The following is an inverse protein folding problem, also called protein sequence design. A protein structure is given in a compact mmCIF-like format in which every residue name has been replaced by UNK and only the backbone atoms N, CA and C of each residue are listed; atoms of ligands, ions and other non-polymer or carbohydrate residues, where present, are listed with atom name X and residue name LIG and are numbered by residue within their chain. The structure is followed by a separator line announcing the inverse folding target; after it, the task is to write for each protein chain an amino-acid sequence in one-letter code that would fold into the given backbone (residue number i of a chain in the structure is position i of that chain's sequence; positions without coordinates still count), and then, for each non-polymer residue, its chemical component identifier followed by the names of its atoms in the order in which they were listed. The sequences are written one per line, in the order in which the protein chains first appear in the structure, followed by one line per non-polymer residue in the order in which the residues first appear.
data_IF_594189335746
#
_entry.id   IF_594189335746
#
_cell.length_a   1.000
_cell.length_b   1.000
_cell.length_c   1.000
_cell.angle_alpha   90.00
_cell.angle_beta   90.00
_cell.angle_gamma   90.00
#
_symmetry.space_group_name_H-M   'P 1'
#
loop_
_entity.id
_entity.type
_entity.pdbx_description
1 polymer ?
#
# COMPACT_ATOMS: atom_id res chain seq x y z
N UNK A 1 10.60 -17.55 -15.32
CA UNK A 1 9.91 -17.90 -14.09
C UNK A 1 9.89 -16.30 -13.50
N UNK A 2 8.52 -15.95 -12.79
CA UNK A 2 8.20 -14.67 -12.46
C UNK A 2 9.50 -14.14 -11.61
N UNK A 3 9.48 -12.90 -11.26
CA UNK A 3 10.43 -12.18 -10.49
C UNK A 3 9.79 -12.11 -9.09
N UNK A 4 10.95 -12.32 -7.72
CA UNK A 4 10.27 -12.19 -6.70
C UNK A 4 11.25 -11.67 -5.87
N UNK A 5 10.90 -10.57 -5.16
CA UNK A 5 11.60 -10.11 -4.26
C UNK A 5 10.99 -10.73 -2.74
N UNK A 6 12.10 -10.93 -1.83
CA UNK A 6 11.86 -11.08 -0.30
C UNK A 6 12.50 -10.53 0.50
N UNK A 7 11.46 -9.85 1.51
CA UNK A 7 12.08 -9.37 2.88
C UNK A 7 13.37 -10.01 3.46
N UNK A 8 14.53 -9.10 3.49
CA UNK A 8 15.92 -9.74 4.04
C UNK A 8 16.06 -8.67 5.26
N UNK A 9 16.10 -9.01 6.72
CA UNK A 9 15.79 -8.59 8.18
C UNK A 9 17.64 -7.71 7.76
N UNK A 10 17.14 -6.18 8.14
CA UNK A 10 18.44 -5.37 8.24
C UNK A 10 18.58 -5.09 6.70
N UNK A 11 18.17 -5.17 5.53
CA UNK A 11 18.27 -4.79 3.93
C UNK A 11 17.21 -4.14 3.62
N UNK A 12 17.90 -3.18 2.98
CA UNK A 12 16.44 -2.49 1.93
C UNK A 12 15.47 -3.51 0.90
N UNK A 13 14.41 -3.45 0.84
CA UNK A 13 13.88 -3.73 -0.02
C UNK A 13 13.84 -2.91 -1.42
N UNK A 14 14.88 -3.86 -2.69
CA UNK A 14 14.99 -2.44 -3.71
C UNK A 14 13.55 -3.36 -4.53
N UNK A 15 12.35 -2.33 -5.06
CA UNK A 15 11.42 -3.12 -5.95
C UNK A 15 11.32 -2.18 -7.18
N UNK A 16 12.86 -1.68 -7.52
CA UNK A 16 12.81 -0.69 -8.72
C UNK A 16 12.71 -1.83 -10.24
N UNK A 17 13.30 -3.24 -9.95
CA UNK A 17 13.29 -4.50 -10.87
C UNK A 17 11.48 -4.82 -11.17
N UNK A 18 10.73 -4.76 -10.42
CA UNK A 18 9.34 -4.53 -10.29
C UNK A 18 8.83 -3.40 -10.80
N UNK A 19 9.05 -2.21 -11.26
CA UNK A 19 8.19 -0.93 -11.67
C UNK A 19 7.61 -1.20 -13.01
N UNK A 20 6.72 -1.36 -13.30
CA UNK A 20 5.92 -1.46 -14.23
C UNK A 20 5.56 -3.11 -14.38
N UNK A 21 5.65 -3.59 -13.34
CA UNK A 21 5.12 -5.38 -13.40
C UNK A 21 3.66 -5.64 -12.74
N UNK A 22 3.34 -6.40 -12.93
CA UNK A 22 1.90 -6.83 -12.30
C UNK A 22 2.40 -8.05 -10.82
N UNK A 23 1.56 -7.24 -9.72
CA UNK A 23 2.88 -8.34 -8.98
C UNK A 23 1.82 -8.81 -7.80
N UNK A 24 1.82 -9.60 -6.87
CA UNK A 24 1.16 -10.04 -5.93
C UNK A 24 1.73 -9.56 -4.33
N UNK A 25 1.90 -8.49 -3.55
CA UNK A 25 2.15 -8.31 -2.09
C UNK A 25 1.71 -8.86 -1.12
N UNK A 26 2.94 -9.92 -0.55
CA UNK A 26 1.82 -10.23 0.77
C UNK A 26 2.80 -10.07 1.76
N UNK A 27 1.73 -9.24 3.04
CA UNK A 27 2.37 -8.61 4.26
C UNK A 27 2.45 -9.62 5.07
N UNK A 28 3.56 -9.00 6.19
CA UNK A 28 3.93 -9.97 7.22
C UNK A 28 2.71 -9.98 8.12
N UNK A 29 2.70 -10.83 8.93
CA UNK A 29 1.69 -11.09 10.02
C UNK A 29 0.13 -11.13 10.20
N UNK A 30 -0.93 -10.41 9.22
CA UNK A 30 -1.88 -10.78 9.03
C UNK A 30 -2.72 -11.03 7.93
N UNK A 31 -2.01 -12.23 7.16
CA UNK A 31 -2.75 -12.82 6.09
C UNK A 31 -3.37 -11.63 5.05
N UNK A 32 -2.72 -10.78 5.04
CA UNK A 32 -2.99 -9.20 4.19
C UNK A 32 -2.38 -9.37 3.16
N UNK A 33 -2.70 -8.64 2.51
CA UNK A 33 -1.95 -8.59 1.41
C UNK A 33 -2.65 -7.75 -0.31
N UNK A 34 -2.13 -7.84 -1.31
CA UNK A 34 -2.42 -6.66 -2.27
C UNK A 34 -2.04 -8.03 -3.76
N UNK A 35 -3.09 -8.65 -3.82
CA UNK A 35 -3.02 -9.92 -4.94
C UNK A 35 -3.51 -8.92 -6.35
N UNK A 36 -2.45 -9.04 -7.54
CA UNK A 36 -2.79 -8.58 -8.84
C UNK A 36 -2.33 -7.49 -8.98
N UNK A 37 -1.86 -6.08 -8.64
CA UNK A 37 -1.61 -5.26 -8.39
C UNK A 37 -0.18 -4.59 -9.51
N UNK A 38 -0.28 -3.63 -10.06
CA UNK A 38 0.48 -3.19 -10.71
C UNK A 38 1.91 -2.19 -9.90
N UNK A 39 2.57 -2.48 -10.04
CA UNK A 39 4.02 -1.34 -9.34
C UNK A 39 4.15 -0.34 -10.31
N UNK A 40 3.70 1.05 -9.76
CA UNK A 40 3.67 1.74 -10.21
C UNK A 40 5.19 2.81 -9.49
N UNK A 41 5.68 2.68 -8.49
CA UNK A 41 6.82 3.57 -8.04
C UNK A 41 7.35 3.32 -6.81
N UNK A 42 8.37 3.32 -6.17
CA UNK A 42 8.77 2.65 -4.98
C UNK A 42 9.85 4.07 -4.58
N UNK A 43 9.56 3.97 -2.95
CA UNK A 43 10.58 4.69 -2.19
C UNK A 43 11.04 4.36 -1.57
N UNK A 44 12.32 4.98 -0.35
CA UNK A 44 12.92 3.71 0.62
C UNK A 44 11.94 3.19 1.38
N UNK A 45 10.98 3.48 1.72
CA UNK A 45 9.71 2.81 2.61
C UNK A 45 8.48 2.45 2.31
N UNK A 46 8.44 2.52 1.18
CA UNK A 46 7.27 3.03 0.64
C UNK A 46 6.71 2.35 -0.43
N UNK A 47 5.81 1.88 -1.21
CA UNK A 47 5.45 1.09 -2.39
C UNK A 47 4.11 1.76 -2.96
N UNK A 48 4.15 2.70 -3.88
CA UNK A 48 3.28 3.28 -4.84
C UNK A 48 2.59 1.75 -5.50
N UNK A 49 1.24 1.58 -5.67
CA UNK A 49 0.92 0.72 -6.73
C UNK A 49 -0.81 0.88 -7.03
N UNK A 50 -1.09 0.33 -8.10
CA UNK A 50 -2.16 0.24 -8.69
C UNK A 50 -3.47 -0.91 -8.92
N UNK A 51 -4.31 -0.96 -8.25
CA UNK A 51 -5.19 -1.90 -8.40
C UNK A 51 -6.51 -1.52 -8.99
N UNK A 52 -6.67 -2.24 -9.75
CA UNK A 52 -7.87 -1.94 -11.41
C UNK A 52 -7.34 0.10 -11.33
N UNK A 53 -8.28 0.68 -11.52
CA UNK A 53 -8.32 1.63 -11.55
C UNK A 53 -8.36 2.84 -10.36
N UNK A 54 -7.54 1.91 -9.17
CA UNK A 54 -7.68 2.76 -7.36
C UNK A 54 -6.28 2.81 -7.26
N UNK A 55 -5.89 3.80 -6.80
CA UNK A 55 -4.07 3.69 -6.00
C UNK A 55 -3.96 3.43 -4.64
N UNK A 56 -3.38 2.64 -4.81
CA UNK A 56 -2.75 1.77 -3.19
C UNK A 56 -1.46 2.47 -2.61
N UNK A 57 -1.10 2.35 -1.16
CA UNK A 57 0.41 2.07 -1.12
C UNK A 57 0.86 1.02 0.05
N UNK A 58 1.70 1.04 -0.01
CA UNK A 58 2.48 -0.71 0.92
C UNK A 58 3.41 -0.33 1.60
N UNK A 59 3.83 -0.19 2.82
CA UNK A 59 4.88 0.16 3.63
C UNK A 59 5.54 -1.06 3.71
N UNK A 60 7.10 -0.79 3.12
CA UNK A 60 8.11 -2.13 2.79
C UNK A 60 8.31 -2.66 4.28
N UNK A 61 8.62 -2.01 5.43
CA UNK A 61 9.18 -2.63 6.67
C UNK A 61 7.91 -4.16 6.96
N UNK A 62 6.48 -3.85 6.41
CA UNK A 62 5.50 -4.92 6.28
C UNK A 62 5.21 -5.81 5.59
N UNK A 63 6.11 -6.34 4.22
CA UNK A 63 6.06 -6.89 3.40
C UNK A 63 6.46 -8.04 3.51
N UNK A 64 6.42 -9.28 3.45
CA UNK A 64 7.27 -10.42 3.57
C UNK A 64 7.80 -10.65 2.03
N UNK A 65 7.05 -10.60 0.92
CA UNK A 65 7.65 -10.79 -0.87
C UNK A 65 7.10 -10.23 -1.42
N UNK A 66 7.34 -10.07 -2.81
CA UNK A 66 6.26 -9.36 -3.92
C UNK A 66 6.83 -10.33 -4.89
N UNK A 67 6.13 -10.64 -5.53
CA UNK A 67 6.23 -12.26 -6.46
C UNK A 67 5.39 -11.18 -7.55
N UNK A 68 6.16 -11.33 -8.91
CA UNK A 68 5.62 -10.96 -10.13
C UNK A 68 4.78 -11.88 -11.08
N UNK A 69 3.29 -11.40 -11.19
CA UNK A 69 2.21 -12.52 -12.21
C UNK A 69 2.25 -12.39 -13.30
N UNK A 70 1.55 -13.26 -13.97
CA UNK A 70 1.57 -13.06 -15.13
C UNK A 70 0.08 -12.75 -15.60
N UNK A 71 -0.25 -11.75 -15.88
CA UNK A 71 -1.81 -11.40 -15.97
C UNK A 71 -2.17 -12.04 -17.30
N UNK A 72 -3.15 -13.04 -17.50
CA UNK A 72 -3.75 -12.89 -19.23
C UNK A 72 -4.60 -11.60 -19.57
N UNK A 73 -3.62 -11.95 -21.52
CA UNK A 73 -4.17 -10.49 -21.96
C UNK A 73 -5.74 -10.07 -22.25
N UNK A 74 -6.58 -11.12 -21.96
CA UNK A 74 -7.93 -10.85 -21.62
C UNK A 74 -8.18 -9.91 -20.44
N UNK A 75 -7.30 -9.90 -19.24
CA UNK A 75 -7.53 -9.37 -18.30
C UNK A 75 -7.02 -8.20 -18.76
N UNK A 76 -5.46 -7.74 -19.00
CA UNK A 76 -5.31 -6.50 -19.03
C UNK A 76 -6.35 -5.35 -20.35
N UNK A 77 -7.21 -6.29 -20.84
CA UNK A 77 -7.64 -4.78 -21.69
C UNK A 77 -9.18 -4.71 -20.74
N UNK A 78 -9.34 -4.82 -19.74
CA UNK A 78 -10.36 -4.44 -18.68
C UNK A 78 -9.91 -3.69 -17.52
N UNK A 79 -8.38 -3.46 -17.20
CA UNK A 79 -8.12 -2.60 -16.55
C UNK A 79 -7.54 -1.53 -17.01
N UNK A 80 -7.24 -0.52 -16.53
CA UNK A 80 -6.56 0.69 -17.15
C UNK A 80 -4.84 0.39 -17.15
N UNK A 81 -4.08 1.01 -17.92
CA UNK A 81 -3.00 0.99 -18.28
C UNK A 81 -2.10 1.05 -16.83
N UNK A 82 -0.73 0.22 -16.70
CA UNK A 82 0.04 0.48 -15.39
C UNK A 82 0.98 1.63 -15.97
N UNK A 83 0.74 2.58 -15.42
CA UNK A 83 1.54 4.06 -15.30
C UNK A 83 2.73 3.90 -14.53
N UNK A 84 3.86 3.88 -15.04
CA UNK A 84 5.24 4.28 -14.13
C UNK A 84 4.69 5.89 -13.82
N UNK A 85 5.28 5.71 -12.52
CA UNK A 85 5.81 7.49 -12.20
C UNK A 85 6.83 7.73 -11.16
N UNK A 86 7.17 8.80 -11.46
CA UNK A 86 8.67 9.17 -10.23
C UNK A 86 7.71 9.81 -9.19
N UNK A 87 8.45 9.28 -8.45
CA UNK A 87 7.20 9.39 -7.30
C UNK A 87 8.44 9.40 -6.13
N UNK A 88 8.30 10.76 -5.34
CA UNK A 88 9.00 11.34 -4.09
C UNK A 88 8.21 10.99 -2.98
N UNK A 89 8.43 10.00 -2.05
CA UNK A 89 7.59 9.67 -1.08
C UNK A 89 7.73 10.69 0.22
N UNK A 90 8.60 11.31 0.46
CA UNK A 90 8.94 12.12 1.27
C UNK A 90 8.78 11.99 2.62
N UNK A 91 8.15 12.70 3.43
CA UNK A 91 7.92 12.93 4.73
C UNK A 91 7.02 12.43 5.16
N UNK A 92 5.76 12.57 4.47
CA UNK A 92 4.43 12.46 4.56
C UNK A 92 3.75 11.82 3.25
N UNK A 93 4.40 10.89 3.35
CA UNK A 93 3.69 9.58 2.13
C UNK A 93 1.88 9.31 1.94
N UNK A 94 1.52 9.53 3.01
CA UNK A 94 0.21 9.66 2.75
C UNK A 94 -0.89 10.86 2.53
N UNK A 95 -0.28 12.09 2.38
CA UNK A 95 -0.77 13.00 2.11
C UNK A 95 -1.17 12.91 0.85
N UNK A 96 -0.51 12.27 -0.20
CA UNK A 96 -1.12 12.08 -1.49
C UNK A 96 -2.75 11.33 -1.40
N UNK A 97 -3.18 10.15 0.06
CA UNK A 97 -4.56 10.17 -0.03
C UNK A 97 -5.76 11.30 0.76
N UNK A 98 -4.80 12.15 1.34
CA UNK A 98 -5.64 13.46 2.33
C UNK A 98 -7.07 13.58 0.79
N UNK A 99 -8.09 13.58 1.35
CA UNK A 99 -9.67 13.84 0.93
C UNK A 99 -9.96 12.37 0.28
N UNK A 100 -9.50 11.33 0.41
CA UNK A 100 -9.66 10.28 -0.23
C UNK A 100 -10.52 9.22 0.78
N UNK A 101 -11.21 8.30 0.16
CA UNK A 101 -11.85 7.09 1.29
C UNK A 101 -10.86 5.85 0.68
N UNK A 102 -10.82 5.81 2.12
CA UNK A 102 -9.46 4.41 1.82
C UNK A 102 -9.82 3.70 2.85
N UNK A 103 -9.33 1.94 2.49
CA UNK A 103 -9.52 0.95 3.03
C UNK A 103 -8.24 0.96 3.89
N UNK A 104 -7.72 0.71 5.27
CA UNK A 104 -6.31 1.36 5.40
C UNK A 104 -6.09 0.05 6.54
N UNK A 105 -4.93 -0.73 6.53
CA UNK A 105 -4.71 -2.20 7.35
C UNK A 105 -3.65 -1.58 8.60
N UNK A 106 -3.81 -1.39 9.63
CA UNK A 106 -2.49 -0.76 10.59
C UNK A 106 -2.24 -2.53 11.08
N UNK A 107 -1.28 -2.16 11.88
CA UNK A 107 -0.42 -3.57 12.34
C UNK A 107 -1.04 -3.67 13.90
N UNK A 108 -1.32 -5.10 14.00
CA UNK A 108 -1.99 -5.21 15.02
C UNK A 108 -1.30 -4.79 16.44
N UNK A 109 -1.55 -4.06 17.48
CA UNK A 109 -0.80 -3.32 18.30
C UNK A 109 -2.09 -3.30 19.98
N UNK A 110 -1.36 -3.44 21.18
CA UNK A 110 -2.44 -3.57 22.42
C UNK A 110 -3.63 -1.90 21.82
N UNK A 111 -3.06 -0.72 21.14
CA UNK A 111 -3.69 0.43 20.83
C UNK A 111 -5.05 0.21 19.75
N UNK A 112 -4.87 -0.97 19.10
CA UNK A 112 -6.15 -1.55 17.89
C UNK A 112 -6.41 -2.62 18.15
N UNK A 113 -5.82 -3.09 19.31
CA UNK A 113 -7.05 -4.55 19.65
C UNK A 113 -8.17 -5.14 19.04
N UNK A 114 -8.09 -6.46 18.07
CA UNK A 114 -9.83 -6.49 17.38
C UNK A 114 -9.70 -5.76 16.57
N UNK A 115 -9.51 -4.93 15.95
CA UNK A 115 -9.12 -3.98 15.07
C UNK A 115 -8.04 -3.57 13.85
N UNK A 116 -8.23 -4.72 12.70
CA UNK A 116 -7.23 -4.54 11.95
C UNK A 116 -6.91 -3.56 10.93
N UNK A 117 -7.71 -2.57 11.05
CA UNK A 117 -7.87 -1.69 9.95
C UNK A 117 -9.09 -0.78 10.28
N UNK A 118 -9.06 -0.10 8.98
CA UNK A 118 -10.45 0.93 9.11
C UNK A 118 -10.63 0.71 7.41
N UNK A 119 -11.82 0.54 7.32
CA UNK A 119 -13.12 0.47 5.86
C UNK A 119 -13.98 1.83 5.71
N UNK A 120 -13.44 2.25 4.48
CA UNK A 120 -13.60 3.61 3.70
C UNK A 120 -14.05 4.56 4.58
N UNK A 121 -12.38 4.72 5.23
CA UNK A 121 -11.98 5.78 6.42
C UNK A 121 -11.90 7.19 5.36
N UNK A 122 -12.06 7.95 5.47
CA UNK A 122 -11.73 9.54 4.90
C UNK A 122 -10.01 9.82 5.43
N UNK A 123 -9.33 10.03 4.84
CA UNK A 123 -7.99 10.71 5.23
C UNK A 123 -8.50 11.95 5.01
N UNK A 124 -8.12 12.90 6.23
CA UNK A 124 -7.94 14.02 6.87
C UNK A 124 -6.76 15.11 6.50
N UNK A 125 -6.01 14.50 7.21
CA UNK A 125 -4.85 15.14 7.51
C UNK A 125 -3.70 14.24 7.60
N UNK A 126 -2.32 14.46 6.89
CA UNK A 126 -1.11 13.85 7.18
C UNK A 126 0.01 14.98 7.32
N UNK A 127 0.17 14.75 8.51
CA UNK A 127 1.47 15.73 9.34
C UNK A 127 2.25 15.04 10.66
N UNK A 128 3.36 15.61 10.40
CA UNK A 128 4.21 15.15 11.54
C UNK A 128 4.62 13.46 12.05
N UNK A 129 4.04 12.75 10.79
CA UNK A 129 4.28 11.17 10.78
C UNK A 129 2.77 10.95 11.67
N UNK A 130 1.64 11.57 11.67
CA UNK A 130 0.38 11.37 12.03
C UNK A 130 -0.78 11.14 10.99
N UNK A 131 -1.93 10.58 10.57
CA UNK A 131 -2.50 10.00 9.95
C UNK A 131 -3.54 10.22 10.31
N UNK A 132 -4.42 11.78 10.58
CA UNK A 132 -5.95 12.18 10.57
C UNK A 132 -6.59 11.59 9.95
N UNK A 133 -7.66 10.81 10.52
CA UNK A 133 -8.85 10.07 10.01
C UNK A 133 -10.33 9.73 10.01
N UNK A 134 -10.54 9.59 9.32
CA UNK A 134 -12.50 9.48 9.69
C UNK A 134 -13.42 8.18 9.37
N UNK A 135 -13.85 7.48 10.41
CA UNK A 135 -14.54 6.08 10.07
C UNK A 135 -15.67 6.51 10.89
N UNK A 136 -17.04 6.52 9.63
CA UNK A 136 -18.11 6.96 10.81
C UNK A 136 -17.75 8.12 10.68
N UNK A 137 -18.41 8.43 12.16
CA UNK A 137 -18.63 9.72 12.54
C UNK A 137 -17.03 10.11 13.61
N UNK A 138 -16.64 8.91 13.77
CA UNK A 138 -15.47 9.16 14.46
C UNK A 138 -14.05 9.26 13.86
N UNK A 139 -13.30 10.10 14.59
CA UNK A 139 -11.80 10.56 13.99
C UNK A 139 -10.70 10.03 14.89
N UNK A 140 -9.87 9.72 14.22
CA UNK A 140 -8.59 9.11 14.73
C UNK A 140 -7.50 9.43 14.49
N UNK A 141 -6.18 9.27 15.19
CA UNK A 141 -4.89 9.72 14.81
C UNK A 141 -3.87 8.21 14.67
N UNK A 142 -3.44 8.24 13.46
CA UNK A 142 -2.59 6.74 13.33
C UNK A 142 -1.51 7.41 13.21
N UNK A 143 -0.50 6.85 13.45
CA UNK A 143 0.76 7.08 13.63
C UNK A 143 1.49 6.17 12.28
N UNK A 144 1.83 6.71 11.64
CA UNK A 144 2.34 6.35 9.93
C UNK A 144 2.81 5.18 9.79
N UNK A 145 3.69 5.09 11.17
CA UNK A 145 4.55 3.66 10.96
C UNK A 145 3.56 2.23 11.56
N UNK A 146 2.48 2.77 12.22
CA UNK A 146 1.13 1.22 12.38
C UNK A 146 0.39 1.04 10.91
N UNK A 147 0.54 1.84 9.99
CA UNK A 147 0.17 1.56 8.67
C UNK A 147 0.44 0.84 8.10
N UNK A 148 0.23 -0.38 7.57
CA UNK A 148 0.56 -1.55 6.89
C UNK A 148 0.59 -1.25 5.02
N UNK A 149 -0.53 -0.38 5.12
CA UNK A 149 -0.84 -0.11 3.69
C UNK A 149 -2.22 0.40 3.59
N UNK A 150 -2.76 0.97 2.27
CA UNK A 150 -4.48 1.01 2.25
C UNK A 150 -4.46 1.60 0.79
N UNK A 151 -5.49 1.38 0.42
CA UNK A 151 -6.02 1.08 -1.02
C UNK A 151 -7.11 1.88 -1.26
N UNK A 152 -7.16 3.09 -1.84
CA UNK A 152 -8.25 4.01 -2.70
C UNK A 152 -10.00 3.39 -2.70
N UNK A 153 -10.48 3.77 -2.21
CA UNK A 153 -12.04 3.01 -2.51
C UNK A 153 -12.86 3.59 -3.51
N UNK A 154 -13.80 3.40 -4.02
CA UNK A 154 -14.56 3.88 -5.40
C UNK A 154 -16.00 3.66 -4.77
#
# INVERSE_FOLDING_TARGET
MADRIVYEEGKYLDVTPLHGKWCTIDMRGNDTGYAQVGIRASGKHYILFQYKDRIGIAAKMYIKDITEVRMPAWKLKRVPPLTVEDWDEGEEPFARFIGSNCDIHVHSTSLFEGNPGFFHARILDAENGIVRIRENSKEYNVHQYMICGMLECK
#
